data_IF_622059771673
#
_entry.id   IF_622059771673
#
_cell.length_a   1.000
_cell.length_b   1.000
_cell.length_c   1.000
_cell.angle_alpha   90.00
_cell.angle_beta   90.00
_cell.angle_gamma   90.00
#
_symmetry.space_group_name_H-M   'P 1'
#
loop_
_entity.id
_entity.type
_entity.pdbx_description
1 polymer ?
#
# COMPACT_ATOMS: atom_id res chain seq x y z
N UNK A 1 28.56 24.92 -48.02
CA UNK A 1 27.35 25.10 -48.08
C UNK A 1 26.89 24.01 -46.99
N UNK A 2 26.54 24.79 -45.79
CA UNK A 2 26.41 24.28 -45.02
C UNK A 2 24.60 23.70 -44.49
N UNK A 3 24.62 22.91 -44.50
CA UNK A 3 22.93 22.55 -44.35
C UNK A 3 22.55 23.02 -42.74
N UNK A 4 21.30 23.51 -42.21
CA UNK A 4 21.23 23.86 -41.18
C UNK A 4 20.75 22.14 -40.64
N UNK A 5 21.13 22.04 -39.15
CA UNK A 5 20.43 20.91 -38.77
C UNK A 5 19.23 20.85 -38.36
N UNK A 6 18.42 20.57 -38.68
CA UNK A 6 16.72 20.47 -38.52
C UNK A 6 16.90 19.73 -36.98
N UNK A 7 15.99 21.00 -36.28
CA UNK A 7 15.82 20.99 -35.05
C UNK A 7 14.44 20.10 -34.98
N UNK A 8 14.63 19.19 -34.35
CA UNK A 8 13.04 18.01 -34.27
C UNK A 8 12.51 18.94 -33.02
N UNK A 9 11.25 19.73 -33.30
CA UNK A 9 10.90 19.88 -32.15
C UNK A 9 10.49 19.08 -31.38
N UNK A 10 10.95 19.39 -30.17
CA UNK A 10 10.11 18.63 -28.88
C UNK A 10 8.68 18.97 -28.46
N UNK A 11 7.78 18.30 -28.09
CA UNK A 11 6.54 17.74 -28.56
C UNK A 11 6.30 18.67 -26.94
N UNK A 12 5.29 19.83 -27.07
CA UNK A 12 4.74 19.22 -25.39
C UNK A 12 4.55 18.56 -24.61
N UNK A 13 4.60 17.52 -25.05
CA UNK A 13 4.62 16.40 -23.86
C UNK A 13 6.02 15.72 -23.34
N UNK A 14 6.78 16.09 -24.31
CA UNK A 14 8.96 15.59 -23.89
C UNK A 14 8.95 16.43 -22.72
N UNK A 15 7.96 17.55 -23.17
CA UNK A 15 8.95 19.18 -22.15
C UNK A 15 8.00 18.63 -20.94
N UNK A 16 6.88 18.29 -20.49
CA UNK A 16 6.21 17.68 -19.47
C UNK A 16 6.48 16.85 -18.62
N UNK A 17 6.71 15.20 -19.66
CA UNK A 17 7.15 14.39 -18.74
C UNK A 17 9.00 14.74 -18.03
N UNK A 18 10.00 15.68 -19.03
CA UNK A 18 11.39 15.75 -18.50
C UNK A 18 10.87 16.89 -17.03
N UNK A 19 9.84 17.89 -17.29
CA UNK A 19 9.70 18.68 -16.17
C UNK A 19 8.78 18.16 -14.84
N UNK A 20 7.97 16.84 -15.12
CA UNK A 20 7.67 15.86 -13.92
C UNK A 20 8.78 15.01 -13.25
N UNK A 21 9.54 14.66 -13.80
CA UNK A 21 10.79 13.84 -13.62
C UNK A 21 11.64 14.81 -12.76
N UNK A 22 12.48 16.02 -13.18
CA UNK A 22 12.75 16.59 -12.75
C UNK A 22 12.35 16.99 -11.30
N UNK A 23 11.30 17.32 -11.29
CA UNK A 23 10.60 18.12 -9.94
C UNK A 23 10.21 16.69 -8.94
N UNK A 24 9.67 15.72 -9.58
CA UNK A 24 10.53 14.27 -8.79
C UNK A 24 11.53 13.90 -8.40
N UNK A 25 12.88 14.02 -8.96
CA UNK A 25 13.99 14.05 -8.60
C UNK A 25 14.75 14.67 -7.55
N UNK A 26 14.12 16.68 -7.37
CA UNK A 26 14.39 17.03 -6.72
C UNK A 26 13.69 16.79 -5.37
N UNK A 27 12.57 16.63 -4.71
CA UNK A 27 11.71 16.51 -4.44
C UNK A 27 12.43 15.20 -3.30
N UNK A 28 12.51 14.36 -4.19
CA UNK A 28 13.71 12.73 -3.24
C UNK A 28 14.70 13.92 -2.73
N UNK A 29 15.63 14.48 -3.62
CA UNK A 29 17.10 15.24 -3.24
C UNK A 29 16.47 15.83 -2.27
N UNK A 30 15.53 16.52 -2.21
CA UNK A 30 15.23 17.62 -1.07
C UNK A 30 14.95 16.84 0.23
N UNK A 31 14.55 15.67 0.30
CA UNK A 31 14.10 14.99 1.46
C UNK A 31 12.87 15.54 2.25
N UNK A 32 12.16 16.04 1.29
CA UNK A 32 10.83 16.82 1.31
C UNK A 32 9.58 16.03 0.65
N UNK A 33 9.82 14.25 1.08
CA UNK A 33 8.63 13.72 0.04
C UNK A 33 7.65 13.86 1.00
N UNK A 34 6.01 14.40 0.75
CA UNK A 34 5.26 14.02 1.07
C UNK A 34 3.89 14.14 0.06
N UNK A 35 2.86 13.61 0.64
CA UNK A 35 1.86 13.61 0.48
C UNK A 35 0.16 14.44 0.59
N UNK A 36 0.70 15.60 -0.29
CA UNK A 36 -0.50 16.61 -0.71
C UNK A 36 -1.84 15.73 -0.15
N UNK A 37 -2.70 16.94 0.72
CA UNK A 37 -3.86 16.60 1.31
C UNK A 37 -4.06 15.19 2.11
N UNK A 38 -3.13 14.73 2.31
CA UNK A 38 -3.32 13.64 3.55
C UNK A 38 -3.79 13.44 4.74
N UNK A 39 -5.23 13.12 4.89
CA UNK A 39 -6.03 13.36 6.18
C UNK A 39 -4.96 13.88 7.35
N UNK A 40 -5.17 14.53 8.32
CA UNK A 40 -4.57 15.34 9.18
C UNK A 40 -4.89 14.20 10.28
N UNK A 41 -5.68 13.08 10.82
CA UNK A 41 -6.26 12.01 11.46
C UNK A 41 -5.21 11.26 11.77
N UNK A 42 -4.72 10.92 9.86
CA UNK A 42 -3.69 10.10 10.05
C UNK A 42 -2.36 9.82 10.68
N UNK A 43 -2.07 11.19 10.47
CA UNK A 43 -0.84 11.92 10.80
C UNK A 43 -0.88 11.57 12.46
N UNK A 44 -2.04 12.55 12.97
CA UNK A 44 -2.11 11.89 14.44
C UNK A 44 -2.13 10.86 14.63
N UNK A 45 -2.60 9.87 14.27
CA UNK A 45 -2.55 8.56 14.82
C UNK A 45 -1.13 8.07 14.93
N UNK A 46 -0.75 8.13 13.15
CA UNK A 46 0.83 8.09 13.42
C UNK A 46 1.72 8.14 14.50
N UNK A 47 1.51 10.04 14.69
CA UNK A 47 2.12 10.38 15.57
C UNK A 47 1.76 9.80 17.56
N UNK A 48 1.24 9.28 17.16
CA UNK A 48 0.73 8.70 18.80
C UNK A 48 1.34 7.21 18.88
N UNK A 49 1.28 6.72 18.04
CA UNK A 49 1.65 5.24 17.79
C UNK A 49 3.43 5.27 17.33
N UNK A 50 4.10 6.09 17.48
CA UNK A 50 5.40 6.24 17.12
C UNK A 50 5.93 6.89 18.51
N UNK A 51 5.37 7.03 19.77
CA UNK A 51 5.57 7.09 20.67
C UNK A 51 5.63 5.25 21.82
N UNK A 52 6.72 4.39 21.90
CA UNK A 52 6.84 2.98 22.61
C UNK A 52 6.02 2.66 23.63
N UNK A 53 5.59 4.51 24.21
CA UNK A 53 5.35 4.00 26.01
C UNK A 53 3.55 4.56 25.95
N UNK A 54 2.89 4.80 24.35
CA UNK A 54 1.50 5.55 24.47
C UNK A 54 0.87 4.31 25.45
N UNK A 55 0.13 4.75 26.29
CA UNK A 55 -1.10 4.58 26.38
C UNK A 55 -2.33 4.60 25.72
N UNK A 56 -3.05 3.19 26.26
CA UNK A 56 -4.30 3.10 25.51
C UNK A 56 -5.28 4.14 25.25
N UNK A 57 -5.18 4.76 26.30
CA UNK A 57 -5.86 6.01 26.36
C UNK A 57 -5.70 7.20 25.56
N UNK A 58 -4.53 7.13 25.31
CA UNK A 58 -4.26 8.37 24.40
C UNK A 58 -4.89 8.10 23.32
N UNK A 59 -4.64 6.54 22.52
CA UNK A 59 -4.92 6.56 21.55
C UNK A 59 -6.38 6.47 21.21
N UNK A 60 -7.17 5.56 22.22
CA UNK A 60 -9.09 6.18 22.30
C UNK A 60 -8.93 7.48 22.20
N UNK A 61 -8.42 8.29 22.63
CA UNK A 61 -8.59 9.60 22.61
C UNK A 61 -8.61 10.13 21.07
N UNK A 62 -7.70 10.13 20.71
CA UNK A 62 -7.07 10.29 19.13
C UNK A 62 -8.08 9.86 18.18
N UNK A 63 -8.21 8.84 18.07
CA UNK A 63 -8.92 7.79 17.11
C UNK A 63 -10.65 8.43 17.73
N UNK A 64 -11.06 8.77 18.72
CA UNK A 64 -12.16 8.79 19.00
C UNK A 64 -12.67 10.50 18.18
N UNK A 65 -11.66 11.27 18.26
CA UNK A 65 -11.63 12.47 17.97
C UNK A 65 -12.10 12.29 16.32
N UNK A 66 -12.23 11.33 15.55
CA UNK A 66 -12.40 11.34 14.65
C UNK A 66 -13.39 10.19 14.70
N UNK A 67 -15.69 10.52 14.15
CA UNK A 67 -16.43 9.50 14.43
C UNK A 67 -16.13 8.33 13.05
N UNK A 68 -16.01 8.35 12.29
CA UNK A 68 -15.91 7.94 10.97
C UNK A 68 -14.71 6.71 10.89
N UNK A 69 -13.35 6.76 12.03
CA UNK A 69 -12.40 6.19 12.02
C UNK A 69 -12.44 5.27 13.22
N UNK A 70 -13.47 5.75 14.25
CA UNK A 70 -13.55 4.70 15.33
C UNK A 70 -14.92 3.78 15.06
N UNK A 71 -16.13 4.35 13.79
CA UNK A 71 -16.89 3.37 13.88
C UNK A 71 -15.98 2.05 12.89
N UNK A 72 -15.41 2.40 11.67
CA UNK A 72 -14.30 1.26 11.14
C UNK A 72 -13.70 0.63 11.81
N UNK A 73 -12.72 0.79 13.05
CA UNK A 73 -12.28 0.20 14.07
C UNK A 73 -13.44 -0.50 14.52
N UNK A 74 -14.08 -0.23 15.14
CA UNK A 74 -15.58 -1.00 15.72
C UNK A 74 -15.84 -2.02 14.64
N UNK A 75 -15.85 -1.96 13.10
CA UNK A 75 -16.23 -2.73 12.13
C UNK A 75 -15.23 -3.78 12.07
N UNK A 76 -14.23 -3.59 11.28
CA UNK A 76 -12.56 -4.48 11.65
C UNK A 76 -12.68 -5.28 12.67
N UNK A 77 -13.19 -4.71 14.10
CA UNK A 77 -12.60 -5.24 15.48
C UNK A 77 -13.98 -6.49 15.20
N UNK A 78 -15.12 -6.43 14.73
CA UNK A 78 -15.94 -7.15 14.48
C UNK A 78 -16.08 -8.40 13.61
N UNK A 79 -15.58 -7.95 12.91
CA UNK A 79 -15.62 -8.70 11.43
C UNK A 79 -14.82 -10.07 11.81
N UNK A 80 -15.49 -11.11 11.07
CA UNK A 80 -15.35 -12.62 11.19
C UNK A 80 -13.88 -13.01 11.10
N UNK A 81 -13.04 -12.25 10.04
CA UNK A 81 -11.46 -12.62 9.90
C UNK A 81 -10.89 -12.39 11.86
N UNK A 82 -11.47 -11.12 12.09
CA UNK A 82 -11.21 -10.86 13.76
C UNK A 82 -11.48 -11.40 14.83
N UNK A 83 -12.94 -11.50 14.90
CA UNK A 83 -13.82 -11.96 15.77
C UNK A 83 -14.21 -13.51 16.28
N UNK A 84 -13.01 -14.10 16.62
CA UNK A 84 -13.22 -15.80 16.56
C UNK A 84 -14.32 -15.55 17.84
N UNK A 85 -14.16 -15.26 18.87
CA UNK A 85 -15.54 -14.70 19.50
C UNK A 85 -17.05 -15.39 19.39
N UNK A 86 -17.05 -14.20 18.50
CA UNK A 86 -18.81 -14.14 17.96
C UNK A 86 -19.14 -12.89 19.12
N UNK A 87 -18.58 -12.70 20.44
CA UNK A 87 -19.11 -11.70 21.28
C UNK A 87 -18.52 -10.30 20.37
N UNK A 88 -20.09 -9.25 20.32
CA UNK A 88 -19.72 -8.25 19.52
C UNK A 88 -19.29 -7.00 20.36
N UNK A 89 -18.08 -6.33 19.72
CA UNK A 89 -17.50 -5.04 20.52
C UNK A 89 -18.20 -4.07 20.34
N UNK A 90 -18.48 -3.12 21.32
CA UNK A 90 -19.47 -2.12 20.95
C UNK A 90 -19.22 -0.67 21.37
N UNK A 91 -17.56 -0.93 22.40
CA UNK A 91 -16.67 0.17 22.48
C UNK A 91 -15.17 0.64 21.54
N UNK A 92 -14.95 1.57 21.74
CA UNK A 92 -13.46 2.12 21.19
C UNK A 92 -12.41 1.17 21.61
N UNK A 93 -12.74 1.21 23.34
CA UNK A 93 -11.50 0.78 24.17
C UNK A 93 -10.98 -0.76 23.51
N UNK A 94 -12.32 -1.18 24.07
CA UNK A 94 -11.94 -2.61 23.43
C UNK A 94 -12.07 -3.19 22.23
N UNK A 95 -12.31 -2.16 21.27
CA UNK A 95 -11.65 -2.72 19.98
C UNK A 95 -10.29 -1.97 19.69
N UNK A 96 -9.90 -1.54 19.93
CA UNK A 96 -8.69 -0.98 20.48
C UNK A 96 -7.65 -2.02 21.08
N UNK A 97 -7.94 -2.39 22.23
CA UNK A 97 -7.43 -3.97 22.58
C UNK A 97 -7.35 -5.16 22.10
N UNK A 98 -8.11 -5.37 21.28
CA UNK A 98 -8.28 -6.26 20.47
C UNK A 98 -7.48 -6.37 18.99
N UNK A 99 -7.67 -5.58 18.67
CA UNK A 99 -7.32 -5.07 17.18
C UNK A 99 -5.40 -4.77 17.29
N UNK A 100 -4.96 -4.12 18.75
CA UNK A 100 -3.66 -3.33 18.55
C UNK A 100 -3.17 -2.77 18.21
N UNK A 101 -2.26 -1.89 18.00
CA UNK A 101 -1.51 -0.65 17.48
C UNK A 101 -1.29 -0.75 15.98
N UNK A 102 -0.91 -2.05 15.79
CA UNK A 102 -0.98 -1.78 14.37
C UNK A 102 -2.06 -2.06 13.50
N UNK A 103 -3.27 -2.69 13.73
CA UNK A 103 -3.97 -2.97 13.33
C UNK A 103 -4.66 -1.31 13.24
N UNK A 104 -4.71 -0.85 14.23
CA UNK A 104 -5.15 0.87 14.37
C UNK A 104 -5.03 1.88 13.12
N UNK A 105 -3.10 1.38 13.41
CA UNK A 105 -2.42 2.60 12.49
C UNK A 105 -2.66 2.22 10.81
N UNK A 106 -3.14 0.55 10.40
CA UNK A 106 -3.49 0.35 9.52
C UNK A 106 -5.12 1.01 8.99
N UNK A 107 -5.69 0.86 9.85
CA UNK A 107 -6.87 1.44 9.61
C UNK A 107 -6.98 2.44 9.60
N UNK A 108 -6.43 3.67 10.62
CA UNK A 108 -6.28 5.04 9.80
C UNK A 108 -5.62 5.43 8.39
N UNK A 109 -4.60 4.84 8.20
CA UNK A 109 -4.31 4.79 6.63
C UNK A 109 -5.08 4.44 5.53
N UNK A 110 -5.89 3.09 5.66
CA UNK A 110 -7.07 2.94 5.12
C UNK A 110 -8.05 4.21 5.08
N UNK A 111 -8.30 4.53 5.98
CA UNK A 111 -9.64 5.85 6.15
C UNK A 111 -9.15 6.74 5.23
N UNK A 112 -7.84 7.07 5.77
CA UNK A 112 -6.62 8.75 5.18
C UNK A 112 -6.86 8.17 3.46
N UNK A 113 -6.73 7.26 2.86
CA UNK A 113 -6.64 7.06 1.18
C UNK A 113 -7.99 6.74 1.00
N UNK A 114 -9.06 6.67 1.26
CA UNK A 114 -10.39 6.30 1.13
C UNK A 114 -11.12 7.93 1.21
N UNK A 115 -10.79 9.05 2.00
CA UNK A 115 -10.66 10.35 2.08
C UNK A 115 -10.06 10.97 1.16
N UNK A 116 -9.11 10.51 0.19
CA UNK A 116 -8.08 11.14 -0.52
C UNK A 116 -8.88 11.41 -2.02
N UNK A 117 -9.92 10.02 -2.39
CA UNK A 117 -10.84 9.88 -3.22
C UNK A 117 -11.91 11.49 -3.16
N UNK A 118 -12.32 12.04 -2.49
CA UNK A 118 -13.19 13.19 -2.06
C UNK A 118 -12.66 14.07 -2.03
N UNK A 119 -11.46 14.70 -2.17
CA UNK A 119 -10.69 15.72 -2.71
C UNK A 119 -11.11 16.73 -3.71
N UNK A 120 -11.14 17.30 -3.91
CA UNK A 120 -11.42 18.46 -4.79
C UNK A 120 -10.15 18.46 -5.46
N UNK A 121 -9.15 18.49 -5.13
CA UNK A 121 -7.95 18.65 -5.56
C UNK A 121 -7.11 17.71 -6.45
N UNK A 122 -7.85 16.17 -6.33
CA UNK A 122 -7.90 14.81 -7.22
C UNK A 122 -9.01 14.82 -8.38
N UNK A 123 -10.32 15.42 -8.38
CA UNK A 123 -10.71 16.00 -9.16
C UNK A 123 -9.93 15.53 -11.07
N UNK A 124 -10.95 14.11 -11.07
CA UNK A 124 -10.77 13.50 -12.45
C UNK A 124 -9.83 12.26 -12.56
N UNK A 125 -8.98 11.67 -10.89
CA UNK A 125 -8.45 10.84 -11.17
C UNK A 125 -9.28 9.88 -9.75
N UNK A 126 -10.11 10.16 -9.60
CA UNK A 126 -11.47 8.94 -8.93
C UNK A 126 -10.99 7.27 -9.75
N UNK A 127 -11.28 7.46 -10.85
CA UNK A 127 -11.11 5.99 -10.70
C UNK A 127 -9.64 5.30 -10.70
N UNK A 128 -8.29 5.84 -11.28
CA UNK A 128 -7.18 5.63 -10.92
C UNK A 128 -7.01 5.13 -9.27
N UNK A 129 -7.48 6.63 -8.43
CA UNK A 129 -7.36 6.64 -7.11
C UNK A 129 -8.17 5.42 -6.67
N UNK A 130 -9.77 4.67 -6.99
CA UNK A 130 -10.15 4.09 -7.20
C UNK A 130 -9.51 2.71 -6.97
N UNK A 131 -8.90 2.07 -7.99
CA UNK A 131 -8.10 1.03 -8.82
C UNK A 131 -7.01 1.01 -7.88
N UNK A 132 -6.47 1.87 -7.24
CA UNK A 132 -5.70 1.77 -6.73
C UNK A 132 -5.24 1.27 -5.15
N UNK A 133 -6.99 2.19 -4.72
CA UNK A 133 -7.33 1.98 -3.29
C UNK A 133 -7.50 0.40 -3.12
N UNK A 134 -8.48 -0.37 -4.38
CA UNK A 134 -9.28 -1.92 -4.27
C UNK A 134 -7.80 -2.46 -4.54
N UNK A 135 -6.71 -2.35 -5.15
CA UNK A 135 -5.64 -3.22 -5.07
C UNK A 135 -4.27 -3.04 -3.81
N UNK A 136 -4.70 -2.16 -2.73
CA UNK A 136 -4.37 -1.96 -2.10
C UNK A 136 -4.89 -2.52 -1.07
N UNK A 137 -5.85 -2.62 -0.55
CA UNK A 137 -6.96 -3.28 0.22
C UNK A 137 -6.71 -4.76 0.14
N UNK A 138 -6.70 -5.40 -1.55
CA UNK A 138 -6.61 -6.72 -1.53
C UNK A 138 -5.21 -7.29 -1.12
N UNK A 139 -4.42 -6.64 -1.92
CA UNK A 139 -3.07 -7.25 -0.99
C UNK A 139 -3.19 -6.95 0.22
N UNK A 140 -3.50 -6.33 0.77
CA UNK A 140 -3.37 -6.13 2.38
C UNK A 140 -3.74 -7.19 3.12
N UNK A 141 -5.44 -7.52 2.40
CA UNK A 141 -5.70 -8.55 3.25
C UNK A 141 -5.17 -9.43 2.94
N UNK A 142 -4.56 -10.08 1.79
CA UNK A 142 -3.89 -11.31 1.39
C UNK A 142 -2.78 -11.34 1.81
N UNK A 143 -2.28 -9.80 2.14
CA UNK A 143 -0.93 -10.45 3.09
C UNK A 143 -0.68 -10.53 4.64
N UNK A 144 -2.06 -10.38 5.08
CA UNK A 144 -2.99 -10.86 6.53
C UNK A 144 -2.74 -12.11 6.73
N UNK A 145 -3.54 -12.85 5.44
CA UNK A 145 -3.89 -14.13 5.52
C UNK A 145 -2.25 -15.17 5.25
N UNK A 146 -1.25 -14.39 4.27
CA UNK A 146 -0.47 -14.96 4.03
C UNK A 146 0.61 -15.23 5.09
N UNK A 147 0.44 -14.36 6.09
CA UNK A 147 1.70 -14.22 7.11
C UNK A 147 1.30 -15.16 8.27
N UNK A 148 -0.02 -14.63 8.34
CA UNK A 148 -1.00 -16.17 9.41
C UNK A 148 -0.52 -17.58 8.80
N UNK A 149 -0.38 -17.77 7.75
CA UNK A 149 -0.47 -19.36 7.74
C UNK A 149 0.61 -19.82 6.87
N UNK A 150 1.83 -19.07 6.75
CA UNK A 150 3.20 -19.55 5.70
C UNK A 150 4.01 -19.06 6.24
N UNK A 151 4.48 -18.42 7.29
CA UNK A 151 5.29 -17.28 7.81
C UNK A 151 5.63 -17.23 9.42
N UNK A 152 6.20 -16.67 10.04
CA UNK A 152 6.45 -16.07 11.48
C UNK A 152 6.29 -14.07 11.63
N UNK A 153 5.91 -13.89 10.17
CA UNK A 153 5.84 -12.22 10.09
C UNK A 153 4.67 -11.72 11.18
N UNK A 154 4.58 -10.47 11.73
CA UNK A 154 3.25 -10.71 12.43
C UNK A 154 1.93 -9.90 11.01
N UNK A 155 0.67 -10.79 10.88
CA UNK A 155 -0.19 -10.67 10.11
C UNK A 155 -0.51 -9.22 10.00
N UNK A 156 -0.53 -8.31 11.22
CA UNK A 156 -1.30 -7.01 11.29
C UNK A 156 0.29 -5.90 10.54
N UNK A 157 1.05 -6.26 10.83
CA UNK A 157 2.29 -5.78 10.25
C UNK A 157 2.44 -6.01 8.91
N UNK A 158 1.84 -7.04 7.83
CA UNK A 158 2.18 -7.75 6.78
C UNK A 158 0.73 -7.17 6.18
N UNK A 159 -0.19 -6.46 6.92
CA UNK A 159 -1.37 -5.88 6.19
C UNK A 159 -0.87 -4.62 6.06
N UNK A 160 -0.39 -3.74 7.13
CA UNK A 160 -0.16 -2.64 7.23
C UNK A 160 0.78 -2.42 5.85
N UNK A 161 1.53 -3.25 5.61
CA UNK A 161 2.47 -3.03 4.16
C UNK A 161 1.89 -3.23 2.92
N UNK A 162 0.67 -4.32 3.11
CA UNK A 162 0.32 -4.41 2.04
C UNK A 162 -0.59 -3.17 1.58
N UNK A 163 -0.60 -2.19 2.44
CA UNK A 163 -1.99 -1.58 2.30
C UNK A 163 -0.82 0.04 2.03
N UNK A 164 0.12 -0.08 2.24
CA UNK A 164 1.52 0.65 1.82
C UNK A 164 2.09 0.70 0.63
N UNK A 165 1.71 -0.69 0.16
CA UNK A 165 2.45 -1.05 -1.32
C UNK A 165 2.60 -0.42 -2.13
N UNK A 166 1.82 0.14 -2.62
CA UNK A 166 0.81 1.58 -3.51
C UNK A 166 1.40 3.24 -3.16
N UNK A 167 1.82 3.29 -1.92
CA UNK A 167 1.47 4.33 -1.78
C UNK A 167 2.42 5.61 -2.44
N UNK A 168 4.32 5.01 -3.15
CA UNK A 168 4.82 5.60 -4.46
C UNK A 168 3.76 5.84 -5.55
N UNK A 169 2.68 4.81 -6.44
CA UNK A 169 2.28 4.95 -7.51
C UNK A 169 1.41 5.93 -6.34
N UNK A 170 0.55 6.00 -5.24
CA UNK A 170 -0.36 7.52 -4.94
C UNK A 170 0.30 8.53 -5.26
N UNK A 171 1.68 8.80 -4.59
CA UNK A 171 1.89 9.86 -4.94
C UNK A 171 2.44 10.45 -6.67
N UNK A 172 2.74 9.75 -6.98
CA UNK A 172 2.97 9.90 -8.70
C UNK A 172 1.58 10.46 -9.31
N UNK A 173 0.62 9.63 -9.01
CA UNK A 173 -0.98 9.46 -9.30
C UNK A 173 -1.22 11.42 -8.95
N UNK A 174 -1.17 11.32 -7.69
CA UNK A 174 -1.66 13.16 -6.74
C UNK A 174 -0.95 14.11 -7.97
N UNK A 175 0.47 13.71 -8.54
CA UNK A 175 0.80 15.25 -9.26
C UNK A 175 1.21 15.06 -10.52
N UNK A 176 0.50 14.18 -11.02
CA UNK A 176 0.46 13.88 -12.48
C UNK A 176 -0.91 14.97 -13.01
N UNK A 177 -1.51 15.14 -12.62
CA UNK A 177 -2.83 16.19 -12.53
C UNK A 177 -2.32 17.53 -13.09
N UNK A 178 -1.37 18.13 -12.69
CA UNK A 178 -0.54 19.27 -12.78
C UNK A 178 0.04 19.08 -14.46
N UNK A 179 0.15 17.95 -14.95
CA UNK A 179 0.92 17.32 -16.46
C UNK A 179 0.11 16.95 -17.54
N UNK A 180 -0.95 17.77 -17.88
CA UNK A 180 -1.99 17.45 -18.84
C UNK A 180 -1.27 15.97 -19.76
N UNK A 181 -0.53 16.54 -20.33
CA UNK A 181 0.13 15.42 -21.51
C UNK A 181 0.79 14.63 -20.95
N UNK A 182 1.44 14.30 -20.04
CA UNK A 182 1.46 12.68 -19.32
C UNK A 182 0.80 12.26 -18.77
N UNK A 183 -0.65 12.56 -18.38
CA UNK A 183 -1.80 11.83 -18.66
C UNK A 183 -2.47 11.53 -19.65
N UNK A 184 -2.30 11.86 -20.60
CA UNK A 184 -2.90 11.42 -22.33
C UNK A 184 -1.83 10.50 -23.12
N UNK A 185 -0.19 10.37 -22.30
CA UNK A 185 0.46 9.42 -23.02
C UNK A 185 0.95 8.01 -21.71
N UNK A 186 -0.47 7.72 -21.54
CA UNK A 186 0.07 6.02 -20.97
C UNK A 186 1.00 5.32 -20.88
N UNK A 187 1.44 5.11 -21.97
CA UNK A 187 3.12 4.38 -21.93
C UNK A 187 3.87 5.40 -20.87
N UNK A 188 3.99 6.46 -21.32
CA UNK A 188 4.83 6.84 -20.27
C UNK A 188 4.71 7.22 -19.24
N UNK A 189 3.29 7.54 -18.85
CA UNK A 189 3.08 7.17 -17.19
C UNK A 189 3.91 6.46 -16.47
N UNK A 190 3.19 5.01 -17.05
CA UNK A 190 3.65 3.98 -17.05
C UNK A 190 4.86 3.05 -16.70
N UNK A 191 5.93 3.83 -17.35
CA UNK A 191 7.74 3.92 -17.22
C UNK A 191 7.93 4.67 -15.98
N UNK A 192 7.32 5.65 -16.09
CA UNK A 192 7.64 6.49 -14.77
C UNK A 192 7.01 5.91 -13.45
N UNK A 193 5.99 5.39 -13.22
CA UNK A 193 5.52 4.68 -12.18
C UNK A 193 6.38 3.80 -11.81
N UNK A 194 6.83 2.74 -13.03
CA UNK A 194 7.78 1.54 -13.09
C UNK A 194 9.10 2.10 -12.25
N UNK A 195 9.42 3.29 -12.42
CA UNK A 195 11.08 3.32 -12.72
C UNK A 195 11.05 4.27 -10.90
N UNK A 196 10.22 5.00 -10.47
CA UNK A 196 10.30 6.17 -9.61
C UNK A 196 9.09 5.56 -8.45
N UNK A 197 8.09 4.77 -8.61
CA UNK A 197 7.28 4.35 -7.73
C UNK A 197 7.78 3.76 -6.54
N UNK A 198 8.91 2.68 -6.52
CA UNK A 198 9.49 2.52 -5.22
C UNK A 198 10.84 3.10 -4.26
N UNK A 199 11.57 4.21 -5.33
CA UNK A 199 12.42 5.01 -4.85
C UNK A 199 11.56 6.31 -3.73
N UNK A 200 10.15 6.80 -4.36
CA UNK A 200 9.06 7.39 -3.57
C UNK A 200 8.08 7.05 -2.56
N UNK A 201 7.90 5.46 -2.47
CA UNK A 201 7.35 4.72 -1.59
C UNK A 201 8.98 4.93 0.26
N UNK A 202 9.82 4.84 -0.57
CA UNK A 202 10.80 4.54 0.22
C UNK A 202 10.85 5.57 1.27
N UNK A 203 10.98 6.96 0.42
CA UNK A 203 11.15 8.49 1.16
C UNK A 203 10.10 8.77 1.83
N UNK A 204 8.89 8.44 1.29
CA UNK A 204 7.85 8.79 2.08
C UNK A 204 7.54 8.00 3.21
N UNK A 205 7.82 6.76 3.32
CA UNK A 205 7.66 5.84 4.84
C UNK A 205 8.87 6.00 5.44
N UNK A 206 10.40 6.64 4.98
CA UNK A 206 11.31 6.87 5.97
C UNK A 206 10.78 8.25 7.00
N UNK A 207 10.25 8.95 5.88
CA UNK A 207 9.68 10.32 6.27
C UNK A 207 8.88 10.77 7.38
N UNK A 208 7.86 9.01 7.29
CA UNK A 208 6.83 8.66 8.02
C UNK A 208 7.34 8.16 9.41
N UNK A 209 8.83 7.96 9.44
CA UNK A 209 9.57 7.36 10.92
C UNK A 209 9.12 5.95 10.76
N UNK A 210 8.44 5.22 9.34
CA UNK A 210 8.29 3.99 9.09
C UNK A 210 8.92 3.02 9.98
N UNK A 211 8.84 1.39 10.66
CA UNK A 211 9.67 0.62 10.92
C UNK A 211 10.05 0.10 9.50
N UNK A 212 11.52 0.03 10.08
CA UNK A 212 12.78 -0.31 8.70
C UNK A 212 11.93 -1.23 8.01
N UNK A 213 11.56 -2.54 8.30
CA UNK A 213 10.81 -3.79 7.72
C UNK A 213 9.66 -3.60 7.02
N UNK A 214 9.33 -2.47 7.02
CA UNK A 214 7.85 -2.20 6.47
C UNK A 214 8.10 -1.29 5.59
N UNK A 215 9.33 -0.63 5.47
CA UNK A 215 10.00 0.63 4.23
C UNK A 215 10.38 -0.33 3.23
N UNK A 216 11.71 -1.58 3.60
CA UNK A 216 12.31 -2.13 2.64
C UNK A 216 11.49 -2.93 2.06
N UNK A 217 10.45 -3.69 2.40
CA UNK A 217 8.97 -4.18 2.12
C UNK A 217 8.52 -3.83 0.77
N UNK A 218 8.14 -2.58 0.94
CA UNK A 218 7.24 -1.21 0.39
C UNK A 218 8.27 -0.67 -0.63
N UNK A 219 9.83 -1.18 -0.51
CA UNK A 219 10.60 -0.37 -1.56
C UNK A 219 10.98 -1.55 -2.32
N UNK A 220 10.91 -3.34 -1.78
CA UNK A 220 11.56 -4.10 -2.62
C UNK A 220 10.79 -4.96 -3.31
N UNK A 221 9.54 -5.11 -2.61
CA UNK A 221 8.49 -5.88 -3.14
C UNK A 221 8.29 -6.62 -4.45
N UNK A 222 9.04 -5.87 -5.65
CA UNK A 222 8.92 -6.15 -7.02
C UNK A 222 10.08 -6.82 -7.17
N UNK A 223 11.04 -7.07 -6.72
CA UNK A 223 12.28 -7.88 -6.94
C UNK A 223 12.23 -8.97 -6.69
N UNK A 224 11.89 -9.54 -7.89
CA UNK A 224 11.52 -11.05 -7.44
C UNK A 224 12.77 -12.45 -7.36
N UNK A 225 14.24 -11.37 -7.60
CA UNK A 225 15.17 -12.81 -6.84
C UNK A 225 16.33 -11.90 -6.09
N UNK A 226 15.61 -11.00 -4.99
CA UNK A 226 15.52 -10.49 -4.45
C UNK A 226 16.58 -11.59 -3.07
N UNK A 227 17.46 -11.07 -2.33
CA UNK A 227 17.96 -12.05 -1.47
C UNK A 227 18.02 -11.67 -0.24
N UNK A 228 16.78 -13.00 0.66
CA UNK A 228 16.72 -12.73 1.96
C UNK A 228 17.79 -13.58 2.42
N UNK A 229 17.63 -13.92 4.15
CA UNK A 229 18.06 -14.54 5.16
C UNK A 229 18.04 -15.56 4.72
N UNK A 230 17.52 -15.98 3.74
CA UNK A 230 17.02 -17.55 3.99
C UNK A 230 15.44 -18.26 5.22
N UNK A 231 15.38 -17.54 5.85
CA UNK A 231 13.63 -17.46 6.21
C UNK A 231 13.01 -16.50 5.79
N UNK A 232 11.66 -16.83 5.87
CA UNK A 232 10.75 -15.92 4.88
C UNK A 232 10.47 -14.49 5.62
N UNK A 233 10.47 -13.30 5.71
CA UNK A 233 10.92 -12.12 6.23
C UNK A 233 9.11 -11.19 5.36
N UNK A 234 9.26 -10.03 5.66
CA UNK A 234 7.84 -9.12 5.26
C UNK A 234 7.82 -9.13 4.29
N UNK A 235 8.80 -8.92 3.41
CA UNK A 235 8.94 -8.38 1.92
C UNK A 235 8.62 -9.68 1.17
N UNK A 236 9.37 -10.83 1.61
CA UNK A 236 8.64 -12.28 0.59
C UNK A 236 6.88 -12.02 1.04
N UNK A 237 6.63 -12.27 1.91
CA UNK A 237 5.05 -11.93 2.17
C UNK A 237 4.54 -11.18 1.41
N UNK A 238 4.54 -10.17 1.47
CA UNK A 238 4.55 -9.12 0.66
C UNK A 238 4.56 -9.15 -0.98
N UNK A 239 5.95 -9.67 -1.56
CA UNK A 239 6.11 -9.86 -3.12
C UNK A 239 4.96 -11.43 -3.28
N UNK A 240 4.31 -12.31 -2.53
CA UNK A 240 3.76 -13.93 -3.26
C UNK A 240 2.21 -12.40 -2.86
N UNK A 241 1.99 -11.90 -1.79
CA UNK A 241 0.37 -11.19 -1.97
C UNK A 241 0.18 -10.60 -3.31
N UNK A 242 1.36 -9.43 -3.67
CA UNK A 242 1.28 -8.36 -4.50
C UNK A 242 0.90 -9.33 -6.08
N UNK A 243 2.03 -10.64 -6.00
CA UNK A 243 1.75 -11.68 -6.99
C UNK A 243 0.28 -12.35 -7.42
N UNK A 244 -0.26 -12.66 -6.19
CA UNK A 244 -1.11 -13.57 -6.42
C UNK A 244 -2.61 -12.91 -6.65
N UNK A 245 -2.47 -11.31 -6.33
CA UNK A 245 -3.63 -9.94 -6.77
C UNK A 245 -3.54 -10.12 -7.81
N UNK A 246 -2.01 -9.70 -8.25
CA UNK A 246 -1.68 -9.36 -9.71
C UNK A 246 -2.24 -9.94 -10.90
N UNK A 247 -2.34 -11.34 -10.66
CA UNK A 247 -2.39 -12.13 -11.65
C UNK A 247 -3.52 -13.54 -11.21
N UNK A 248 -4.41 -13.21 -10.53
CA UNK A 248 -5.46 -13.64 -9.62
C UNK A 248 -6.23 -14.82 -10.79
N UNK A 249 -6.08 -13.62 -12.02
CA UNK A 249 -7.32 -13.85 -13.42
C UNK A 249 -6.54 -14.60 -14.34
N UNK A 250 -4.80 -14.81 -14.27
CA UNK A 250 -3.95 -15.59 -15.08
C UNK A 250 -3.18 -16.51 -14.64
N UNK A 251 -3.54 -17.47 -14.33
CA UNK A 251 -2.95 -18.96 -13.63
C UNK A 251 -1.77 -18.94 -13.84
N UNK A 252 -1.53 -19.37 -15.66
CA UNK A 252 -0.45 -19.66 -15.89
C UNK A 252 0.66 -18.10 -15.89
N UNK A 253 0.18 -17.28 -16.14
CA UNK A 253 1.36 -16.10 -15.80
C UNK A 253 1.56 -16.07 -14.34
N UNK A 254 0.91 -16.24 -13.17
CA UNK A 254 0.94 -16.19 -12.12
C UNK A 254 2.17 -17.87 -11.82
N UNK A 255 2.13 -18.63 -12.08
CA UNK A 255 2.74 -19.85 -11.96
C UNK A 255 4.13 -19.47 -12.64
N UNK A 256 4.54 -19.11 -13.67
CA UNK A 256 5.62 -18.43 -13.92
C UNK A 256 5.94 -17.19 -13.16
N UNK A 257 5.52 -16.44 -13.15
CA UNK A 257 6.83 -15.54 -12.28
C UNK A 257 6.28 -15.84 -10.50
N UNK A 258 5.85 -16.79 -9.72
CA UNK A 258 6.02 -17.82 -8.55
C UNK A 258 6.87 -18.64 -8.41
N UNK A 259 7.04 -19.33 -9.69
CA UNK A 259 8.57 -19.98 -10.28
C UNK A 259 9.83 -19.42 -10.20
N UNK A 260 9.78 -18.25 -10.49
CA UNK A 260 11.18 -17.19 -10.45
C UNK A 260 11.39 -16.55 -9.46
N UNK A 261 9.70 -16.25 -8.80
CA UNK A 261 10.36 -15.66 -6.95
C UNK A 261 10.97 -16.20 -6.65
N UNK A 262 11.81 -15.73 -6.03
CA UNK A 262 13.34 -16.38 -4.74
C UNK A 262 12.02 -15.98 -3.44
N UNK A 263 11.04 -14.97 -2.86
CA UNK A 263 10.83 -15.32 -2.31
C UNK A 263 9.17 -16.17 -1.95
N UNK A 264 8.45 -17.01 -3.28
CA UNK A 264 8.12 -18.21 -3.29
C UNK A 264 8.67 -19.46 -2.90
N UNK A 265 10.00 -19.38 -3.39
CA UNK A 265 11.27 -20.58 -3.01
C UNK A 265 11.36 -20.40 -1.31
N UNK A 266 11.47 -19.23 -0.85
CA UNK A 266 11.96 -19.31 0.98
C UNK A 266 10.70 -19.50 1.59
N UNK A 267 9.28 -19.20 1.16
CA UNK A 267 8.35 -19.59 1.63
C UNK A 267 8.61 -21.55 1.74
N UNK A 268 8.57 -21.92 0.51
CA UNK A 268 8.14 -23.31 0.09
C UNK A 268 6.79 -23.44 -0.40
N UNK A 269 6.08 -22.35 -1.06
CA UNK A 269 4.54 -22.80 -1.52
C UNK A 269 4.99 -22.37 -3.10
N UNK A 270 4.12 -23.77 -3.69
CA UNK A 270 4.11 -23.16 -5.06
C UNK A 270 3.00 -22.68 -5.64
N UNK A 271 2.42 -22.09 -6.82
CA UNK A 271 1.33 -21.82 -7.24
C UNK A 271 0.00 -22.79 -7.01
N UNK A 272 -0.01 -23.73 -6.76
CA UNK A 272 -0.85 -24.82 -6.37
C UNK A 272 -1.53 -24.78 -5.35
N UNK A 273 -0.30 -24.37 -4.03
CA UNK A 273 -0.64 -24.52 -2.86
C UNK A 273 -0.99 -23.13 -2.17
N UNK A 274 -1.22 -21.74 -3.02
CA UNK A 274 -1.32 -20.77 -3.13
C UNK A 274 -3.01 -20.43 -3.55
N UNK A 275 -3.49 -21.44 -4.79
CA UNK A 275 -4.67 -21.25 -5.20
C UNK A 275 -5.71 -21.99 -3.83
N UNK A 276 -5.24 -23.12 -3.07
CA UNK A 276 -5.72 -23.94 -2.22
C UNK A 276 -5.98 -22.91 -1.38
N UNK A 277 -4.89 -21.78 -0.76
CA UNK A 277 -5.23 -20.77 0.43
C UNK A 277 -6.22 -19.88 -0.22
N UNK A 278 -5.96 -19.25 -1.28
CA UNK A 278 -7.55 -18.38 -1.50
C UNK A 278 -8.22 -18.67 -1.37
N UNK A 279 -8.71 -20.15 -2.00
CA UNK A 279 -9.73 -21.05 -2.22
C UNK A 279 -10.53 -21.09 -0.77
N UNK A 280 -9.35 -21.32 0.05
CA UNK A 280 -9.92 -22.04 1.31
C UNK A 280 -10.30 -20.40 2.94
N UNK A 281 -9.34 -19.55 2.02
CA UNK A 281 -9.60 -18.23 3.01
C UNK A 281 -10.21 -17.07 2.28
N UNK A 282 -11.13 -17.03 1.06
CA UNK A 282 -11.87 -16.27 0.19
C UNK A 282 -12.58 -15.63 1.48
N UNK A 283 -13.41 -16.48 2.27
CA UNK A 283 -14.59 -15.43 3.28
C UNK A 283 -13.35 -14.57 4.26
N UNK A 284 -12.01 -15.10 4.59
CA UNK A 284 -11.50 -14.28 5.58
C UNK A 284 -10.97 -13.00 4.76
N UNK A 285 -10.41 -13.18 3.79
CA UNK A 285 -9.86 -12.34 2.74
C UNK A 285 -11.27 -11.11 2.72
N UNK A 286 -12.71 -11.47 2.03
CA UNK A 286 -13.63 -10.52 2.09
C UNK A 286 -13.79 -9.72 2.65
N UNK A 287 -14.01 -10.25 3.82
CA UNK A 287 -14.50 -9.78 5.65
C UNK A 287 -13.27 -8.49 5.65
N UNK A 288 -11.87 -8.89 5.69
CA UNK A 288 -11.05 -7.84 5.75
C UNK A 288 -11.02 -6.73 4.80
N UNK A 289 -11.28 -6.83 4.04
CA UNK A 289 -11.27 -6.22 2.35
C UNK A 289 -12.58 -4.98 2.88
N UNK A 290 -13.67 -5.75 2.83
CA UNK A 290 -15.04 -5.19 3.75
C UNK A 290 -14.93 -4.32 4.89
N UNK A 291 -13.99 -5.08 5.68
CA UNK A 291 -13.67 -4.26 6.72
C UNK A 291 -13.00 -2.77 6.42
N UNK A 292 -12.05 -3.04 5.51
CA UNK A 292 -11.01 -1.89 5.16
C UNK A 292 -11.74 -0.90 3.98
N UNK A 293 -13.07 -1.00 3.51
CA UNK A 293 -13.78 -0.50 3.04
C UNK A 293 -14.24 -0.56 1.24
N UNK A 294 -13.92 -1.47 0.69
CA UNK A 294 -13.52 -2.33 -0.39
C UNK A 294 -14.49 -3.51 -0.92
#
# INVERSE_FOLDING_TARGET
MNSPAREIPVSSASTEVFAFVQALAAELSGGKVDLPSFPDIALRVRQVLSDEEVSQEKVVRVVGSEPMLAARLLQIANSAAINFSGRSITDLRSAIARLGFNMVRSAAIAFAMSQLKRSSELKGLERPLEELWQRSASVAATSYVVAKRFSRVNPDTAMLAGLLHGIGKLYILTRVGNYPGLVADEATYNSIVRDWHASIAKALLENWEMAEEIVQAVSEYEDLERKGAGTPDLTDVLTVSHLLDAFKDHPETLELNMHDAAACRRMQIDAAGYRNLIEESEHEIDALREALGV
#
